data_IF_271323213917
#
_entry.id   IF_271323213917
#
_cell.length_a   1.000
_cell.length_b   1.000
_cell.length_c   1.000
_cell.angle_alpha   90.00
_cell.angle_beta   90.00
_cell.angle_gamma   90.00
#
_symmetry.space_group_name_H-M   'P 1'
#
loop_
_entity.id
_entity.type
_entity.pdbx_description
1 polymer ?
#
# COMPACT_ATOMS: atom_id res chain seq x y z
N UNK A 1 23.78 33.04 -19.65
CA UNK A 1 23.22 32.40 -18.47
C UNK A 1 22.46 31.18 -18.69
N UNK A 2 23.44 30.13 -19.20
CA UNK A 2 22.36 28.81 -19.95
C UNK A 2 21.18 28.60 -18.71
N UNK A 3 19.61 28.95 -18.85
CA UNK A 3 18.76 27.79 -18.30
C UNK A 3 19.27 25.82 -18.14
N UNK A 4 18.95 25.16 -18.08
CA UNK A 4 19.09 23.95 -17.89
C UNK A 4 19.98 23.11 -16.39
N UNK A 5 19.30 22.19 -16.30
CA UNK A 5 20.09 21.04 -14.96
C UNK A 5 20.26 21.02 -13.96
N UNK A 6 19.49 21.58 -13.12
CA UNK A 6 19.45 21.81 -11.61
C UNK A 6 17.86 21.74 -10.57
N UNK A 7 17.11 20.86 -10.73
CA UNK A 7 15.96 20.22 -10.23
C UNK A 7 16.23 19.06 -9.67
N UNK A 8 15.60 18.08 -11.60
CA UNK A 8 16.09 17.24 -11.25
C UNK A 8 16.78 15.73 -10.59
N UNK A 9 18.20 16.27 -10.62
CA UNK A 9 18.83 15.29 -10.10
C UNK A 9 18.69 15.04 -8.62
N UNK A 10 18.74 16.22 -7.63
CA UNK A 10 18.80 16.68 -6.67
C UNK A 10 17.35 15.64 -5.99
N UNK A 11 16.20 15.73 -6.58
CA UNK A 11 15.22 14.51 -5.79
C UNK A 11 15.26 13.41 -6.47
N UNK A 12 16.51 12.79 -6.96
CA UNK A 12 16.55 12.05 -7.78
C UNK A 12 17.29 10.76 -6.50
N UNK A 13 18.43 11.54 -6.12
CA UNK A 13 18.89 11.04 -4.93
C UNK A 13 18.80 11.36 -3.77
N UNK A 14 17.54 11.82 -3.42
CA UNK A 14 16.49 11.97 -2.23
C UNK A 14 15.78 10.90 -2.36
N UNK A 15 15.25 10.38 -3.45
CA UNK A 15 14.50 9.43 -3.53
C UNK A 15 15.14 7.99 -3.46
N UNK A 16 16.40 7.85 -4.18
CA UNK A 16 17.09 6.71 -4.02
C UNK A 16 17.72 6.40 -2.32
N UNK A 17 17.61 7.70 -1.26
CA UNK A 17 17.99 7.22 -0.14
C UNK A 17 16.81 6.77 0.62
N UNK A 18 15.13 7.38 0.56
CA UNK A 18 14.35 6.78 0.78
C UNK A 18 13.58 5.17 0.55
N UNK A 19 14.32 4.81 -1.03
CA UNK A 19 14.23 3.39 -1.61
C UNK A 19 15.28 2.49 -0.33
N UNK A 20 16.35 3.21 -0.13
CA UNK A 20 17.49 2.61 0.92
C UNK A 20 16.71 2.53 2.26
N UNK A 21 15.95 3.17 2.50
CA UNK A 21 14.70 3.16 3.52
C UNK A 21 14.38 1.82 3.76
N UNK A 22 13.75 1.22 3.00
CA UNK A 22 13.09 -0.01 3.07
C UNK A 22 14.48 -1.14 3.58
N UNK A 23 15.47 -1.54 3.01
CA UNK A 23 16.50 -2.55 3.52
C UNK A 23 16.97 -1.60 5.05
N UNK A 24 16.88 -0.77 5.39
CA UNK A 24 17.15 -0.29 6.80
C UNK A 24 16.00 -0.78 7.52
N UNK A 25 14.60 -0.73 7.66
CA UNK A 25 13.87 -1.35 7.91
C UNK A 25 13.35 -2.67 7.95
N UNK A 26 13.19 -3.15 6.77
CA UNK A 26 13.08 -5.13 6.71
C UNK A 26 14.43 -5.93 5.65
N UNK A 27 14.21 -6.95 5.74
CA UNK A 27 15.10 -7.76 4.43
C UNK A 27 14.15 -8.68 4.02
N UNK A 28 14.52 -9.07 2.55
CA UNK A 28 13.78 -10.11 2.56
C UNK A 28 14.48 -11.56 2.53
N UNK A 29 14.26 -12.62 2.17
CA UNK A 29 13.97 -13.77 3.06
C UNK A 29 13.53 -14.99 2.08
N UNK A 30 13.84 -15.58 1.16
CA UNK A 30 13.79 -16.26 0.42
C UNK A 30 13.38 -17.92 1.72
N UNK A 31 12.33 -18.54 1.18
CA UNK A 31 12.30 -19.51 1.70
C UNK A 31 12.09 -20.92 0.98
N UNK A 32 12.07 -21.94 1.12
CA UNK A 32 11.85 -23.08 0.11
C UNK A 32 10.80 -23.89 0.92
N UNK A 33 9.61 -24.50 0.44
CA UNK A 33 9.33 -25.52 1.47
C UNK A 33 8.57 -26.72 -0.05
N UNK A 34 8.75 -28.02 0.85
CA UNK A 34 8.27 -28.98 0.30
C UNK A 34 7.22 -29.84 1.18
N UNK A 35 6.04 -30.62 0.60
CA UNK A 35 4.99 -31.13 1.09
C UNK A 35 5.96 -32.72 1.31
N UNK A 36 5.47 -33.40 2.34
CA UNK A 36 5.80 -34.62 2.71
C UNK A 36 4.84 -35.89 2.31
N UNK A 37 5.10 -36.81 2.27
CA UNK A 37 3.86 -38.07 1.61
C UNK A 37 4.44 -38.51 3.33
N UNK A 38 3.72 -38.76 4.36
CA UNK A 38 3.39 -39.02 5.09
C UNK A 38 4.07 -40.20 5.27
N UNK A 39 3.15 -41.31 4.75
CA UNK A 39 3.66 -42.60 4.80
C UNK A 39 4.93 -43.34 4.42
N UNK A 40 5.24 -42.60 3.00
CA UNK A 40 6.88 -43.16 3.02
C UNK A 40 8.06 -41.77 3.12
N UNK A 41 7.42 -40.89 4.49
CA UNK A 41 8.50 -40.25 4.27
C UNK A 41 9.60 -39.62 3.88
N UNK A 42 9.04 -39.11 1.80
CA UNK A 42 9.92 -39.22 1.00
C UNK A 42 9.03 -37.32 0.42
N UNK A 43 9.22 -36.84 -0.27
CA UNK A 43 8.42 -35.76 -0.86
C UNK A 43 7.68 -35.95 -1.88
N UNK A 44 6.98 -35.32 -1.89
CA UNK A 44 5.81 -35.50 -2.79
C UNK A 44 6.26 -34.62 -4.22
N UNK A 45 6.25 -35.81 -5.32
CA UNK A 45 6.49 -35.18 -6.38
C UNK A 45 5.88 -33.72 -7.01
N UNK A 46 6.13 -32.79 -7.30
CA UNK A 46 5.62 -31.60 -8.16
C UNK A 46 5.64 -30.67 -6.49
N UNK A 47 5.43 -30.79 -5.45
CA UNK A 47 5.34 -30.48 -4.08
C UNK A 47 6.74 -29.37 -4.01
N UNK A 48 7.57 -28.84 -4.37
CA UNK A 48 8.84 -27.98 -4.13
C UNK A 48 7.89 -26.31 -4.44
N UNK A 49 7.97 -25.51 -3.49
CA UNK A 49 8.04 -23.79 -3.99
C UNK A 49 9.60 -23.22 -2.79
N UNK A 50 8.33 -22.36 -3.47
CA UNK A 50 9.78 -20.73 -3.15
C UNK A 50 8.75 -19.71 -2.69
N UNK A 51 9.10 -19.24 -1.98
CA UNK A 51 8.28 -17.45 -1.60
C UNK A 51 9.06 -16.98 -0.56
N UNK A 52 9.38 -15.73 -1.52
CA UNK A 52 9.88 -14.54 -0.56
C UNK A 52 9.18 -13.58 0.46
N UNK A 53 9.43 -13.62 1.75
CA UNK A 53 8.97 -13.31 2.89
C UNK A 53 9.64 -11.90 2.91
N UNK A 54 8.87 -10.62 3.64
CA UNK A 54 9.16 -9.61 4.36
C UNK A 54 9.29 -9.77 5.50
N UNK A 55 10.99 -9.43 6.04
CA UNK A 55 11.34 -9.53 7.59
C UNK A 55 11.33 -8.23 7.91
N UNK A 56 10.57 -7.66 8.80
CA UNK A 56 10.68 -6.36 9.21
C UNK A 56 12.15 -6.68 10.63
N UNK A 57 12.54 -5.27 10.68
CA UNK A 57 13.28 -4.94 12.34
C UNK A 57 12.81 -4.82 13.06
N UNK A 58 12.94 -5.26 14.25
CA UNK A 58 12.91 -4.73 15.59
C UNK A 58 12.13 -3.55 15.72
N UNK A 59 11.30 -3.04 15.82
CA UNK A 59 10.27 -1.91 16.16
C UNK A 59 10.28 -0.93 14.59
N UNK A 60 9.87 -2.07 13.97
CA UNK A 60 8.93 -1.59 12.91
C UNK A 60 7.56 -2.45 12.81
N UNK A 61 6.83 -1.25 13.08
CA UNK A 61 5.04 -1.66 12.88
C UNK A 61 4.29 -0.69 11.88
N UNK A 62 3.35 -1.61 11.57
CA UNK A 62 2.42 -1.28 10.25
C UNK A 62 1.48 -0.65 10.76
N UNK A 63 0.92 1.01 10.76
CA UNK A 63 -0.25 1.42 11.27
C UNK A 63 -1.32 1.63 10.29
N UNK A 64 -2.41 1.70 10.56
CA UNK A 64 -3.69 1.82 9.93
C UNK A 64 -4.86 2.45 11.02
N UNK A 65 -5.29 3.28 10.41
CA UNK A 65 -6.21 4.64 11.15
C UNK A 65 -7.86 4.06 10.63
N UNK A 66 -8.40 3.58 11.83
CA UNK A 66 -9.99 3.30 11.57
C UNK A 66 -10.99 3.88 12.45
N UNK A 67 -12.13 4.10 11.27
CA UNK A 67 -13.07 4.65 11.89
C UNK A 67 -13.66 4.02 12.21
N UNK A 68 -13.96 2.78 13.55
CA UNK A 68 -14.66 2.76 13.60
C UNK A 68 -14.91 1.87 15.67
N UNK A 69 -15.51 1.86 15.83
CA UNK A 69 -15.33 1.27 17.49
C UNK A 69 -15.09 -0.17 17.57
N UNK A 70 -13.86 -0.35 18.06
CA UNK A 70 -12.86 -1.51 17.76
C UNK A 70 -13.25 -2.21 19.26
N UNK A 71 -13.63 -3.35 19.79
CA UNK A 71 -13.52 -4.03 20.66
C UNK A 71 -12.09 -4.85 20.83
N UNK A 72 -11.28 -4.24 21.33
CA UNK A 72 -9.68 -4.49 21.82
C UNK A 72 -9.22 -6.02 22.51
N UNK A 73 -10.66 -6.55 22.93
CA UNK A 73 -10.30 -7.60 23.80
C UNK A 73 -10.53 -8.69 22.46
N UNK A 74 -11.01 -8.52 21.77
CA UNK A 74 -11.35 -9.59 20.48
C UNK A 74 -10.23 -9.45 19.39
N UNK A 75 -9.19 -8.47 19.97
CA UNK A 75 -8.46 -8.48 18.54
C UNK A 75 -6.94 -8.35 19.02
N UNK A 76 -6.20 -9.38 19.25
CA UNK A 76 -4.65 -9.56 20.04
C UNK A 76 -3.91 -10.05 19.04
N UNK A 77 -4.36 -11.24 18.48
CA UNK A 77 -3.54 -11.72 17.37
C UNK A 77 -4.55 -12.18 16.28
N UNK A 78 -3.91 -11.56 14.88
CA UNK A 78 -4.85 -12.32 13.71
C UNK A 78 -3.61 -12.68 12.36
N UNK A 79 -4.66 -13.30 11.79
CA UNK A 79 -3.68 -13.76 10.48
C UNK A 79 -3.68 -12.74 9.86
N UNK A 80 -2.46 -12.09 8.88
CA UNK A 80 -2.34 -11.24 8.05
C UNK A 80 -1.21 -11.67 7.09
N UNK A 81 -1.42 -11.11 6.02
CA UNK A 81 -0.67 -11.99 4.56
C UNK A 81 -1.06 -13.53 4.18
N UNK A 82 0.12 -13.70 3.67
CA UNK A 82 -0.11 -15.18 2.71
C UNK A 82 0.33 -16.28 3.64
N UNK A 83 0.13 -17.41 3.07
CA UNK A 83 1.10 -18.55 4.04
C UNK A 83 1.22 -18.67 5.53
N UNK A 84 -0.60 -18.29 6.37
CA UNK A 84 -0.67 -18.79 7.99
C UNK A 84 -0.03 -17.48 8.84
N UNK A 85 0.19 -16.71 7.82
CA UNK A 85 1.68 -15.55 9.27
C UNK A 85 0.43 -14.74 9.90
N UNK A 86 1.10 -14.14 10.86
CA UNK A 86 0.25 -13.88 12.46
C UNK A 86 1.20 -12.53 12.74
N UNK A 87 0.38 -11.74 13.34
CA UNK A 87 0.75 -9.98 13.79
C UNK A 87 -0.03 -9.89 15.05
N UNK A 88 0.55 -9.66 15.77
CA UNK A 88 0.22 -8.94 16.95
C UNK A 88 -0.56 -7.45 16.89
N UNK A 89 -2.04 -7.01 17.45
CA UNK A 89 -2.42 -6.22 16.74
C UNK A 89 -2.50 -5.03 18.86
N UNK A 90 -2.48 -3.84 18.38
CA UNK A 90 -2.43 -2.93 19.41
C UNK A 90 -3.16 -1.92 19.05
N UNK A 91 -4.00 -1.26 20.34
CA UNK A 91 -5.19 -0.47 19.76
C UNK A 91 -4.44 0.79 20.45
N UNK A 92 -4.20 1.89 20.27
CA UNK A 92 -4.31 3.17 20.53
C UNK A 92 -5.44 3.90 20.54
N UNK A 93 -5.97 4.24 21.60
CA UNK A 93 -7.63 5.10 21.50
C UNK A 93 -7.05 6.52 21.86
N UNK A 94 -6.14 6.52 22.81
CA UNK A 94 -6.10 7.77 22.71
C UNK A 94 -5.13 9.02 21.69
N UNK A 95 -4.70 8.22 20.37
CA UNK A 95 -4.14 8.82 19.41
C UNK A 95 -5.43 9.48 18.44
N UNK A 96 -5.43 10.69 18.92
CA UNK A 96 -6.69 11.40 17.58
C UNK A 96 -5.64 12.06 16.44
N UNK A 97 -5.75 11.67 15.92
CA UNK A 97 -5.54 12.33 14.20
C UNK A 97 -6.18 13.34 13.55
N UNK A 98 -5.63 14.55 13.16
CA UNK A 98 -6.56 15.77 12.22
C UNK A 98 -6.64 15.45 11.34
N UNK A 99 -7.47 14.90 10.56
CA UNK A 99 -7.96 15.14 9.20
C UNK A 99 -8.18 16.35 8.47
N UNK A 100 -7.56 16.63 7.09
CA UNK A 100 -8.03 17.66 6.71
C UNK A 100 -8.64 17.38 5.04
N UNK A 101 -9.06 18.09 4.51
CA UNK A 101 -9.62 18.29 3.41
C UNK A 101 -9.40 18.10 1.97
N UNK A 102 -9.26 17.30 0.87
CA UNK A 102 -8.67 17.99 -0.07
C UNK A 102 -8.88 18.93 -0.99
N UNK A 103 -7.73 19.48 -1.16
CA UNK A 103 -7.56 20.73 -2.30
C UNK A 103 -7.17 19.88 -3.74
N UNK A 104 -8.27 20.56 -4.77
CA UNK A 104 -8.04 20.13 -6.00
C UNK A 104 -6.20 20.84 -6.81
N UNK A 105 -5.83 22.05 -6.00
CA UNK A 105 -4.78 22.40 -6.25
C UNK A 105 -3.52 22.24 -5.48
N UNK A 106 -3.44 21.23 -4.95
CA UNK A 106 -2.24 21.05 -3.92
C UNK A 106 -1.72 19.74 -4.45
N UNK A 107 -0.93 19.26 -3.63
CA UNK A 107 -0.23 17.68 -3.60
C UNK A 107 -0.37 16.89 -2.76
N UNK A 108 -0.48 15.73 -2.79
CA UNK A 108 -0.28 14.89 -1.76
C UNK A 108 0.47 13.36 -2.28
N UNK A 109 1.11 12.59 -1.26
CA UNK A 109 1.30 11.61 -0.76
C UNK A 109 0.23 10.55 -0.86
N UNK A 110 0.19 9.48 -2.09
CA UNK A 110 -0.77 8.48 -2.18
C UNK A 110 0.13 7.33 -0.69
N UNK A 111 -0.39 7.11 0.15
CA UNK A 111 -0.31 5.93 1.48
C UNK A 111 -0.97 4.78 1.14
N UNK A 112 -2.22 4.65 0.05
CA UNK A 112 -2.17 3.55 -0.32
C UNK A 112 -2.73 3.62 -1.96
N UNK A 113 -2.70 2.37 -2.69
CA UNK A 113 -2.94 2.27 -3.96
C UNK A 113 -4.26 3.52 -4.39
N UNK A 114 -4.20 4.36 -5.32
CA UNK A 114 -5.10 5.60 -5.80
C UNK A 114 -5.67 4.48 -6.98
N UNK A 115 -7.10 4.33 -7.01
CA UNK A 115 -7.91 3.53 -7.88
C UNK A 115 -8.19 4.49 -8.56
N UNK A 116 -7.92 4.36 -10.17
CA UNK A 116 -8.51 4.74 -11.53
C UNK A 116 -10.10 4.99 -11.34
N UNK A 117 -10.57 6.15 -11.62
CA UNK A 117 -12.45 5.94 -12.18
C UNK A 117 -11.86 5.37 -13.62
N UNK A 118 -12.71 4.79 -14.09
CA UNK A 118 -13.17 3.88 -15.46
C UNK A 118 -12.45 5.05 -16.72
N UNK A 119 -13.30 6.18 -16.28
CA UNK A 119 -13.44 7.15 -17.32
C UNK A 119 -11.94 7.62 -17.25
N UNK A 120 -10.85 7.73 -16.08
CA UNK A 120 -9.83 8.70 -16.14
C UNK A 120 -8.94 7.77 -16.62
N UNK A 121 -9.09 6.74 -16.69
CA UNK A 121 -7.74 5.74 -16.99
C UNK A 121 -6.89 5.88 -18.21
N UNK A 122 -7.27 6.67 -18.74
CA UNK A 122 -6.10 6.85 -20.26
C UNK A 122 -5.54 8.25 -19.89
N UNK A 123 -6.05 8.84 -19.17
CA UNK A 123 -5.64 10.37 -18.59
C UNK A 123 -5.04 10.28 -17.10
N UNK A 124 -4.54 9.29 -16.46
CA UNK A 124 -4.73 9.34 -15.08
C UNK A 124 -3.02 9.65 -14.78
N UNK A 125 -2.16 9.66 -15.98
CA UNK A 125 -1.11 10.43 -15.44
C UNK A 125 -0.69 11.31 -15.34
N UNK A 126 -1.92 12.11 -16.14
CA UNK A 126 -2.01 13.80 -16.16
C UNK A 126 -1.84 14.31 -14.23
N UNK A 127 -2.57 13.62 -13.76
CA UNK A 127 -2.66 13.51 -12.27
C UNK A 127 -1.68 13.45 -11.59
N UNK A 128 -1.02 12.34 -11.73
CA UNK A 128 0.74 12.28 -11.28
C UNK A 128 2.08 13.14 -11.50
N UNK A 129 2.45 13.54 -10.27
CA UNK A 129 3.83 14.42 -10.11
C UNK A 129 5.28 13.47 -10.21
N UNK A 130 4.76 12.61 -9.60
CA UNK A 130 6.03 11.31 -9.79
C UNK A 130 5.26 10.46 -9.26
N UNK A 131 5.60 8.84 -9.70
CA UNK A 131 5.03 7.63 -9.04
C UNK A 131 4.98 6.50 -10.45
N UNK A 132 4.16 5.79 -10.23
CA UNK A 132 3.86 4.52 -10.61
C UNK A 132 2.22 4.30 -11.25
N UNK A 133 1.66 4.42 -12.26
CA UNK A 133 0.37 3.09 -12.42
C UNK A 133 0.91 2.28 -13.02
N UNK A 134 0.20 0.76 -12.48
CA UNK A 134 0.14 -0.13 -12.27
C UNK A 134 -1.20 -1.15 -12.50
N UNK A 135 -1.49 -2.05 -12.94
CA UNK A 135 -2.73 -3.23 -13.15
C UNK A 135 -2.39 -3.99 -12.05
N UNK A 136 -3.45 -3.33 -10.62
CA UNK A 136 -3.29 -4.11 -9.54
C UNK A 136 -4.35 -5.46 -8.90
N UNK A 137 -4.27 -6.83 -8.85
CA UNK A 137 -5.45 -7.69 -8.41
C UNK A 137 -5.43 -6.87 -6.98
N UNK A 138 -7.22 -7.04 -6.69
CA UNK A 138 -7.72 -6.62 -5.33
C UNK A 138 -8.27 -7.18 -4.31
N UNK A 139 -6.91 -8.66 -4.54
CA UNK A 139 -6.97 -9.35 -3.71
C UNK A 139 -8.02 -10.73 -3.75
N UNK A 140 -7.98 -11.73 -3.10
CA UNK A 140 -8.43 -13.08 -3.14
C UNK A 140 -9.99 -13.26 -1.91
N UNK A 141 -11.19 -13.55 -2.59
CA UNK A 141 -12.24 -13.54 -1.35
C UNK A 141 -12.85 -15.03 -1.79
N UNK A 142 -12.77 -16.14 -0.63
CA UNK A 142 -13.28 -17.44 -1.18
C UNK A 142 -12.62 -18.23 -2.12
N UNK A 143 -11.44 -18.02 -2.05
CA UNK A 143 -10.18 -18.73 -3.29
C UNK A 143 -10.75 -17.97 -4.68
N UNK A 144 -11.67 -16.78 -5.13
CA UNK A 144 -11.72 -16.96 -6.43
C UNK A 144 -10.77 -15.38 -6.22
N UNK A 145 -10.15 -14.84 -7.58
CA UNK A 145 -9.72 -13.62 -7.12
C UNK A 145 -10.69 -12.44 -7.41
N UNK A 146 -10.21 -11.05 -6.70
CA UNK A 146 -11.63 -10.12 -7.45
C UNK A 146 -10.73 -8.98 -8.47
N UNK A 147 -11.35 -8.76 -8.81
CA UNK A 147 -11.08 -7.72 -9.98
C UNK A 147 -9.33 -7.25 -10.04
N UNK A 148 -8.96 -7.02 -11.37
CA UNK A 148 -7.66 -6.50 -11.58
C UNK A 148 -8.32 -5.15 -12.19
N UNK A 149 -7.68 -3.43 -11.59
CA UNK A 149 -8.05 -2.52 -11.99
C UNK A 149 -6.80 -1.65 -11.85
N UNK A 150 -6.30 -0.60 -12.60
CA UNK A 150 -5.70 0.85 -12.65
C UNK A 150 -5.55 1.15 -11.56
N UNK A 151 -4.44 1.26 -11.18
CA UNK A 151 -4.27 2.01 -9.55
C UNK A 151 -2.77 2.69 -9.58
N UNK A 152 -2.60 3.85 -8.94
CA UNK A 152 -1.74 4.70 -8.65
C UNK A 152 -1.42 4.13 -7.67
N UNK A 153 -0.14 3.40 -7.84
CA UNK A 153 0.74 2.61 -6.33
C UNK A 153 0.91 4.11 -5.27
N UNK A 154 1.03 3.04 -4.23
CA UNK A 154 2.01 4.00 -3.01
C UNK A 154 2.83 4.50 -3.08
N UNK A 155 3.42 5.38 -2.18
CA UNK A 155 4.56 6.25 -2.43
C UNK A 155 4.52 7.68 -3.70
N UNK A 156 3.65 6.97 -5.07
CA UNK A 156 3.43 8.24 -5.42
C UNK A 156 2.79 9.75 -4.88
N UNK A 157 3.34 10.90 -5.56
CA UNK A 157 3.02 12.14 -5.43
C UNK A 157 1.82 12.45 -6.57
N UNK A 158 0.90 13.02 -6.21
CA UNK A 158 -0.24 13.07 -6.81
C UNK A 158 -0.79 14.32 -6.95
N UNK A 159 -1.87 15.28 -7.67
CA UNK A 159 -2.33 16.29 -7.99
C UNK A 159 -3.98 15.84 -7.25
N UNK A 160 -4.52 17.05 -6.08
CA UNK A 160 -5.42 16.54 -4.95
C UNK A 160 -6.78 16.24 -6.09
N UNK A 161 -6.55 17.14 -7.24
CA UNK A 161 -7.72 16.93 -8.38
C UNK A 161 -8.07 15.63 -8.77
N UNK A 162 -7.38 14.27 -8.44
CA UNK A 162 -7.67 12.92 -8.50
C UNK A 162 -8.80 12.42 -8.11
N UNK A 163 -8.11 12.67 -6.47
CA UNK A 163 -8.67 12.47 -5.47
C UNK A 163 -10.47 12.45 -5.84
N UNK A 164 -10.19 14.41 -5.59
CA UNK A 164 -11.79 14.50 -5.95
C UNK A 164 -12.50 14.71 -7.31
N UNK A 165 -12.10 13.55 -8.10
CA UNK A 165 -12.21 13.00 -9.51
C UNK A 165 -13.06 11.61 -9.00
N UNK A 166 -12.81 10.89 -7.80
CA UNK A 166 -13.18 9.55 -7.85
C UNK A 166 -14.63 10.38 -7.40
N UNK A 167 -15.46 9.79 -7.85
CA UNK A 167 -17.26 9.74 -7.28
C UNK A 167 -18.19 8.78 -6.95
N UNK A 168 -17.39 8.08 -8.22
CA UNK A 168 -18.65 6.60 -7.99
C UNK A 168 -17.64 5.18 -8.76
N UNK A 169 -18.50 3.85 -8.68
CA UNK A 169 -17.79 2.92 -9.06
C UNK A 169 -16.46 2.47 -7.78
N UNK A 170 -15.59 1.46 -8.62
CA UNK A 170 -15.08 0.75 -7.96
C UNK A 170 -14.31 1.42 -6.52
N UNK A 171 -13.53 2.50 -7.60
CA UNK A 171 -12.91 3.09 -6.67
C UNK A 171 -13.66 3.60 -5.92
N UNK A 172 -14.83 4.24 -5.37
CA UNK A 172 -15.37 4.55 -4.29
C UNK A 172 -16.00 4.03 -3.46
N UNK A 173 -16.28 2.33 -3.76
CA UNK A 173 -16.21 1.21 -2.86
C UNK A 173 -15.06 0.80 -2.03
N UNK A 174 -14.42 1.61 -2.72
CA UNK A 174 -12.77 0.39 -1.99
C UNK A 174 -12.32 1.97 -0.59
N UNK A 175 -13.00 3.22 -1.04
CA UNK A 175 -12.31 3.74 0.33
C UNK A 175 -12.60 3.33 1.78
N UNK A 176 -13.69 2.26 1.68
CA UNK A 176 -13.74 2.22 2.94
C UNK A 176 -13.00 1.01 3.94
N UNK A 177 -11.86 0.36 2.70
CA UNK A 177 -11.07 -0.44 3.05
C UNK A 177 -9.62 -0.23 2.55
N UNK A 178 -9.50 1.11 2.84
CA UNK A 178 -8.50 1.80 3.45
C UNK A 178 -7.54 2.22 1.90
N UNK A 179 -8.59 2.41 0.55
CA UNK A 179 -7.60 2.36 -0.75
C UNK A 179 -7.93 3.97 -0.78
N UNK A 180 -7.69 4.61 -2.03
CA UNK A 180 -7.27 6.19 -1.89
C UNK A 180 -7.04 7.14 -0.67
N UNK A 181 -6.15 6.62 0.26
CA UNK A 181 -5.86 7.32 1.18
C UNK A 181 -4.85 8.06 1.17
N UNK A 182 -4.46 9.20 1.20
CA UNK A 182 -3.15 10.33 0.87
C UNK A 182 -3.15 10.94 1.74
N UNK A 183 -1.96 11.82 2.67
CA UNK A 183 -1.35 12.61 3.02
C UNK A 183 -0.81 13.69 2.33
N UNK A 184 -1.48 15.13 2.88
CA UNK A 184 -0.62 16.38 2.48
C UNK A 184 1.24 16.28 2.29
N UNK A 185 1.82 17.24 1.63
CA UNK A 185 3.11 17.03 1.60
C UNK A 185 4.04 17.68 3.49
N UNK A 186 2.76 18.42 4.07
CA UNK A 186 3.19 18.73 5.38
C UNK A 186 3.24 17.46 5.98
N UNK A 187 2.14 16.32 6.02
CA UNK A 187 2.56 15.30 6.78
C UNK A 187 1.15 15.00 7.64
N UNK A 188 0.35 16.20 7.29
CA UNK A 188 -1.21 15.73 7.87
C UNK A 188 -2.17 14.76 7.07
N UNK A 189 -2.95 13.69 7.78
CA UNK A 189 -3.97 13.20 6.95
C UNK A 189 -4.79 13.59 6.54
N UNK A 190 -5.43 12.94 5.18
CA UNK A 190 -6.52 13.68 4.54
C UNK A 190 -7.31 12.57 4.64
N UNK A 191 -8.52 13.18 4.53
CA UNK A 191 -10.38 12.79 4.38
C UNK A 191 -10.65 13.21 3.24
N UNK A 192 -11.67 12.81 2.61
CA UNK A 192 -12.59 13.23 1.48
C UNK A 192 -14.06 12.83 2.27
#
# INVERSE_FOLDING_TARGET
MKEGDAPYEKWESYFYSLLNGIKEIAKFQSRVGIALDRDKRTVKEGYLYTADYIAYKKGVELVVYVEANINPERICTVKLGGEGRVVNVEIDKDHKEEFIGVSSDEMYLALSPILAPAEMVDEIEKYIVTGEVSKLMLGVNGGKRNETVTAVLEGSVIYGKLINNIKDGIAQEYIRQGYNTVVNLCGKLVKK
#
